data_IF_193972614930
#
_entry.id   IF_193972614930
#
_cell.length_a   1.000
_cell.length_b   1.000
_cell.length_c   1.000
_cell.angle_alpha   90.00
_cell.angle_beta   90.00
_cell.angle_gamma   90.00
#
_symmetry.space_group_name_H-M   'P 1'
#
loop_
_entity.id
_entity.type
_entity.pdbx_description
1 polymer ?
#
# COMPACT_ATOMS: atom_id res chain seq x y z
N UNK A 1 9.51 -37.55 9.32
CA UNK A 1 9.33 -37.08 8.16
C UNK A 1 7.49 -35.99 9.04
N UNK A 2 6.68 -36.64 9.78
CA UNK A 2 5.65 -35.62 9.75
C UNK A 2 5.73 -34.51 10.93
N UNK A 3 6.86 -34.72 11.98
CA UNK A 3 7.03 -33.61 12.68
C UNK A 3 7.48 -31.77 11.93
N UNK A 4 8.19 -32.12 11.04
CA UNK A 4 8.71 -31.14 10.23
C UNK A 4 7.48 -29.85 9.23
N UNK A 5 6.34 -31.21 8.96
CA UNK A 5 5.16 -30.94 8.39
C UNK A 5 4.40 -29.66 9.29
N UNK A 6 4.06 -30.28 10.54
CA UNK A 6 3.47 -28.88 11.38
C UNK A 6 4.57 -27.89 11.75
N UNK A 7 5.93 -27.81 11.47
CA UNK A 7 6.65 -26.56 11.67
C UNK A 7 6.33 -25.53 10.47
N UNK A 8 6.86 -26.63 9.18
CA UNK A 8 6.52 -25.92 8.19
C UNK A 8 5.25 -24.86 7.91
N UNK A 9 4.20 -25.82 8.17
CA UNK A 9 2.76 -25.12 8.22
C UNK A 9 2.75 -23.79 9.03
N UNK A 10 3.14 -24.14 10.68
CA UNK A 10 3.52 -22.75 11.31
C UNK A 10 4.21 -21.82 10.75
N UNK A 11 5.30 -21.66 9.98
CA UNK A 11 5.92 -20.87 9.51
C UNK A 11 5.39 -19.94 8.30
N UNK A 12 4.42 -20.57 7.48
CA UNK A 12 3.85 -20.37 6.41
C UNK A 12 2.62 -19.41 7.21
N UNK A 13 1.90 -19.84 7.89
CA UNK A 13 0.80 -19.44 8.83
C UNK A 13 1.51 -17.92 9.68
N UNK A 14 2.79 -17.53 10.07
CA UNK A 14 3.24 -16.71 10.73
C UNK A 14 2.85 -16.00 9.50
N UNK A 15 4.03 -16.11 8.51
CA UNK A 15 4.49 -14.93 7.26
C UNK A 15 2.93 -15.25 6.57
N UNK A 16 1.86 -15.17 7.10
CA UNK A 16 0.42 -14.37 6.02
C UNK A 16 -0.61 -13.80 7.66
N UNK A 17 0.16 -14.04 8.61
CA UNK A 17 -0.27 -13.70 10.12
C UNK A 17 0.23 -12.22 9.85
N UNK A 18 1.45 -12.10 9.67
CA UNK A 18 2.13 -11.26 9.77
C UNK A 18 2.83 -10.20 8.77
N UNK A 19 2.01 -10.61 7.29
CA UNK A 19 2.34 -9.41 6.46
C UNK A 19 1.49 -8.45 6.72
N UNK A 20 2.30 -7.49 6.90
CA UNK A 20 1.74 -5.81 6.71
C UNK A 20 0.91 -5.80 5.47
N UNK A 21 -0.54 -6.06 5.46
CA UNK A 21 -0.76 -5.31 4.20
C UNK A 21 -0.30 -3.72 4.09
N UNK A 22 0.70 -3.71 3.40
CA UNK A 22 1.17 -2.33 3.13
C UNK A 22 0.54 -1.96 1.65
N UNK A 23 -0.64 -2.06 1.96
CA UNK A 23 -1.48 -0.58 1.10
C UNK A 23 -1.49 0.04 1.71
N UNK A 24 -0.05 0.92 2.31
CA UNK A 24 -0.14 2.15 1.72
C UNK A 24 -0.45 2.71 0.76
N UNK A 25 -1.32 3.21 -0.28
CA UNK A 25 -1.74 3.39 -1.45
C UNK A 25 -0.63 4.20 -1.95
N UNK A 26 0.02 3.24 -2.94
CA UNK A 26 1.31 3.93 -3.73
C UNK A 26 0.11 4.71 -4.75
N UNK A 27 0.02 5.94 -4.25
CA UNK A 27 -0.65 6.45 -5.63
C UNK A 27 0.03 7.02 -6.73
N UNK A 28 -0.38 6.11 -7.32
CA UNK A 28 -0.24 5.88 -8.51
C UNK A 28 0.44 7.47 -9.46
N UNK A 29 1.50 7.63 -10.20
CA UNK A 29 2.01 8.87 -10.23
C UNK A 29 1.26 9.39 -11.66
N UNK A 30 0.53 8.60 -12.26
CA UNK A 30 -0.76 9.06 -12.95
C UNK A 30 -2.33 8.89 -12.47
N UNK A 31 -2.29 8.89 -11.25
CA UNK A 31 -3.81 8.79 -10.81
C UNK A 31 -4.36 10.79 -11.06
N UNK A 32 -5.50 10.66 -12.42
CA UNK A 32 -5.82 12.19 -12.50
C UNK A 32 -6.57 12.50 -11.33
N UNK A 33 -7.06 11.79 -10.41
CA UNK A 33 -7.55 12.23 -9.34
C UNK A 33 -6.62 12.80 -8.02
N UNK A 34 -5.54 13.01 -8.13
CA UNK A 34 -4.14 13.71 -7.56
C UNK A 34 -4.08 15.03 -8.30
N UNK A 35 -4.60 15.40 -9.63
CA UNK A 35 -4.63 16.59 -10.07
C UNK A 35 -5.59 17.40 -9.77
N UNK A 36 -5.00 18.24 -8.56
CA UNK A 36 -5.63 19.01 -7.99
C UNK A 36 -6.43 20.90 -8.77
N UNK A 37 -5.45 21.12 -10.02
CA UNK A 37 -5.52 21.97 -10.61
C UNK A 37 -6.11 21.55 -11.93
N UNK A 38 -6.45 20.81 -12.27
CA UNK A 38 -7.00 20.19 -13.81
C UNK A 38 -6.12 20.59 -14.78
N UNK A 39 -4.69 20.60 -14.98
CA UNK A 39 -3.79 21.26 -15.60
C UNK A 39 -3.59 19.49 -16.76
N UNK A 40 -3.62 18.62 -16.17
CA UNK A 40 -3.72 17.08 -16.14
C UNK A 40 -1.69 16.62 -16.38
N UNK A 41 -1.14 17.40 -15.47
CA UNK A 41 0.03 16.69 -14.79
C UNK A 41 0.22 17.35 -13.21
N UNK A 42 0.51 15.98 -12.67
CA UNK A 42 0.04 15.56 -11.54
C UNK A 42 1.63 16.36 -11.38
N UNK A 43 1.74 17.06 -10.26
CA UNK A 43 3.36 17.74 -9.74
C UNK A 43 3.15 16.82 -8.15
N UNK A 44 4.42 16.97 -7.90
CA UNK A 44 4.74 16.22 -6.29
C UNK A 44 4.46 17.14 -5.28
N UNK A 45 3.65 18.20 -5.50
CA UNK A 45 3.05 19.32 -4.88
C UNK A 45 2.03 18.82 -4.66
N UNK A 46 1.01 17.91 -5.10
CA UNK A 46 -0.08 17.53 -5.77
C UNK A 46 -0.39 16.44 -5.09
N UNK A 47 0.59 15.67 -5.16
CA UNK A 47 1.00 14.22 -4.99
C UNK A 47 0.69 14.46 -3.23
N UNK A 48 1.63 15.00 -2.97
CA UNK A 48 1.85 15.06 -1.01
C UNK A 48 0.45 15.80 -0.37
N UNK A 49 -0.25 16.95 -1.15
CA UNK A 49 -1.54 17.17 -0.43
C UNK A 49 -2.82 15.99 -0.68
N UNK A 50 -2.84 15.47 -1.76
CA UNK A 50 -3.58 14.38 -1.93
C UNK A 50 -3.12 13.29 -1.09
N UNK A 51 -2.00 12.55 -1.04
CA UNK A 51 -1.86 11.69 0.16
C UNK A 51 -1.69 12.20 1.44
N UNK A 52 -1.78 13.60 1.65
CA UNK A 52 -1.84 14.19 3.07
C UNK A 52 -3.64 13.68 3.11
N UNK A 53 -4.37 14.21 2.61
CA UNK A 53 -5.85 14.42 2.72
C UNK A 53 -6.69 13.21 3.25
N UNK A 54 -5.77 12.13 2.14
CA UNK A 54 -6.21 10.50 2.33
C UNK A 54 -6.05 10.05 3.40
N UNK A 55 -5.08 10.16 4.23
CA UNK A 55 -4.09 9.67 5.46
C UNK A 55 -5.56 10.20 6.52
N UNK A 56 -5.79 11.07 6.47
CA UNK A 56 -6.65 11.74 7.16
C UNK A 56 -8.56 11.73 7.43
N UNK A 57 -8.54 11.41 5.96
CA UNK A 57 -10.08 11.45 5.87
C UNK A 57 -10.15 9.84 6.41
#
# INVERSE_FOLDING_TARGET
MKRYLLSGLTLIMATLAFSPVANAGQTHLNDLEADLNGDGIVTLTELKIYNRAQRHA
#
